data_IF_412966476456
#
_entry.id   IF_412966476456
#
_cell.length_a   1.000
_cell.length_b   1.000
_cell.length_c   1.000
_cell.angle_alpha   90.00
_cell.angle_beta   90.00
_cell.angle_gamma   90.00
#
_symmetry.space_group_name_H-M   'P 1'
#
loop_
_entity.id
_entity.type
_entity.pdbx_description
1 polymer ?
#
# COMPACT_ATOMS: atom_id res chain seq x y z
N UNK A 1 -17.70 -20.18 10.19
CA UNK A 1 -16.60 -20.25 11.31
C UNK A 1 -15.37 -19.17 10.45
N UNK A 2 -14.66 -18.47 10.92
CA UNK A 2 -13.89 -17.89 10.12
C UNK A 2 -13.26 -18.42 8.10
N UNK A 3 -12.92 -19.58 9.00
CA UNK A 3 -11.91 -20.63 7.66
C UNK A 3 -13.89 -20.63 6.62
N UNK A 4 -14.66 -20.55 6.52
CA UNK A 4 -15.92 -20.62 5.78
C UNK A 4 -16.20 -19.08 5.65
N UNK A 5 -15.74 -17.93 6.58
CA UNK A 5 -15.73 -16.78 5.67
C UNK A 5 -15.05 -16.37 4.78
N UNK A 6 -13.47 -16.66 4.84
CA UNK A 6 -12.61 -16.57 4.05
C UNK A 6 -12.71 -17.50 2.63
N UNK A 7 -13.04 -18.59 2.76
CA UNK A 7 -13.40 -19.75 1.64
C UNK A 7 -14.49 -18.73 0.91
N UNK A 8 -15.61 -18.09 1.46
CA UNK A 8 -16.78 -17.50 0.52
C UNK A 8 -16.04 -15.96 -0.57
N UNK A 9 -15.35 -15.36 -0.28
CA UNK A 9 -14.77 -13.98 -0.13
C UNK A 9 -13.31 -14.34 -1.53
N UNK A 10 -13.42 -15.72 -1.85
CA UNK A 10 -12.46 -16.36 -3.06
C UNK A 10 -13.22 -16.66 -4.43
N UNK A 11 -12.74 -16.07 -5.69
CA UNK A 11 -13.36 -16.15 -6.99
C UNK A 11 -12.75 -17.35 -6.98
N UNK A 12 -13.85 -18.33 -7.22
CA UNK A 12 -13.42 -19.80 -7.23
C UNK A 12 -13.29 -19.71 -8.97
N UNK A 13 -12.21 -20.00 -9.52
CA UNK A 13 -12.10 -20.30 -11.14
C UNK A 13 -12.03 -21.79 -11.34
N UNK A 14 -12.78 -22.15 -12.18
CA UNK A 14 -12.85 -23.48 -12.52
C UNK A 14 -11.72 -23.95 -13.44
N UNK A 15 -10.84 -25.22 -12.94
CA UNK A 15 -10.25 -25.79 -14.07
C UNK A 15 -10.68 -27.25 -14.61
N UNK A 16 -10.02 -26.91 -15.63
CA UNK A 16 -10.55 -28.51 -16.38
C UNK A 16 -10.02 -29.63 -15.99
N UNK A 17 -10.67 -30.28 -15.01
CA UNK A 17 -10.69 -31.92 -14.14
C UNK A 17 -11.63 -31.56 -13.08
N UNK A 18 -12.34 -30.75 -12.82
CA UNK A 18 -13.64 -30.49 -11.38
C UNK A 18 -12.77 -29.91 -10.66
N UNK A 19 -11.22 -29.07 -10.50
CA UNK A 19 -11.15 -28.95 -9.11
C UNK A 19 -11.53 -27.22 -8.95
N UNK A 20 -12.24 -26.89 -8.31
CA UNK A 20 -11.60 -25.09 -8.42
C UNK A 20 -10.83 -24.44 -7.58
N UNK A 21 -10.11 -23.44 -8.30
CA UNK A 21 -8.88 -22.98 -7.52
C UNK A 21 -9.23 -21.62 -7.16
N UNK A 22 -9.48 -21.59 -5.56
CA UNK A 22 -9.91 -20.50 -4.84
C UNK A 22 -8.94 -19.34 -4.78
N UNK A 23 -9.19 -18.23 -5.76
CA UNK A 23 -8.27 -17.13 -4.85
C UNK A 23 -8.76 -15.77 -4.73
N UNK A 24 -7.71 -15.09 -4.15
CA UNK A 24 -8.91 -14.10 -3.14
C UNK A 24 -8.37 -12.75 -4.33
N UNK A 25 -9.51 -12.12 -4.29
CA UNK A 25 -9.93 -10.89 -5.23
C UNK A 25 -8.94 -9.79 -5.01
N UNK A 26 -8.23 -10.12 -3.84
CA UNK A 26 -6.79 -8.96 -3.43
C UNK A 26 -5.65 -9.68 -4.34
N UNK A 27 -5.52 -10.57 -4.24
CA UNK A 27 -4.27 -10.96 -5.15
C UNK A 27 -4.67 -11.02 -6.64
N UNK A 28 -5.80 -11.18 -7.34
CA UNK A 28 -5.91 -11.21 -8.40
C UNK A 28 -5.55 -9.54 -8.87
N UNK A 29 -5.90 -8.23 -7.95
CA UNK A 29 -6.10 -7.44 -8.13
C UNK A 29 -4.48 -6.66 -7.92
N UNK A 30 -3.70 -6.84 -6.80
CA UNK A 30 -2.33 -7.10 -6.06
C UNK A 30 -1.22 -7.39 -7.26
N UNK A 31 -1.18 -8.71 -7.83
CA UNK A 31 0.02 -9.15 -8.23
C UNK A 31 -0.22 -8.16 -10.11
N UNK A 32 -1.09 -8.67 -10.62
CA UNK A 32 -0.96 -8.10 -12.11
C UNK A 32 -0.69 -5.99 -11.99
N UNK A 33 -1.57 -5.49 -10.70
CA UNK A 33 -0.92 -4.08 -11.15
C UNK A 33 0.62 -4.01 -9.97
N UNK A 34 0.82 -4.86 -9.30
CA UNK A 34 2.22 -4.41 -9.17
C UNK A 34 2.97 -4.96 -10.48
N UNK A 35 3.13 -6.03 -11.27
CA UNK A 35 3.88 -6.44 -12.27
C UNK A 35 3.82 -5.12 -13.08
N UNK A 36 2.52 -4.81 -13.53
CA UNK A 36 2.58 -3.52 -14.32
C UNK A 36 3.42 -2.49 -14.00
N UNK A 37 3.34 -2.05 -12.64
CA UNK A 37 4.19 -0.95 -12.32
C UNK A 37 5.38 -1.37 -12.57
N UNK A 38 5.86 -2.84 -11.52
CA UNK A 38 7.62 -2.81 -12.00
C UNK A 38 7.76 -2.95 -13.41
N UNK A 39 7.14 -3.05 -14.01
CA UNK A 39 7.58 -3.21 -15.51
C UNK A 39 7.90 -2.00 -16.00
N UNK A 40 6.92 -0.72 -16.11
CA UNK A 40 6.70 0.28 -16.10
C UNK A 40 7.47 1.37 -15.88
N UNK A 41 7.71 1.32 -14.63
CA UNK A 41 8.98 1.96 -13.86
C UNK A 41 10.54 1.42 -14.23
N UNK A 42 10.77 0.05 -14.72
CA UNK A 42 11.64 -0.61 -15.04
C UNK A 42 12.23 -0.78 -13.83
N UNK A 43 11.58 -1.28 -13.00
CA UNK A 43 12.21 -2.09 -12.02
C UNK A 43 13.16 -0.89 -10.95
N UNK A 44 12.98 0.09 -11.21
CA UNK A 44 12.46 1.58 -10.23
C UNK A 44 13.29 1.23 -8.83
N UNK A 45 12.43 0.23 -7.75
CA UNK A 45 13.21 0.20 -6.77
C UNK A 45 14.14 -0.28 -6.54
N UNK A 46 14.76 -1.57 -7.19
CA UNK A 46 16.22 -2.17 -7.29
C UNK A 46 17.15 -1.14 -7.91
N UNK A 47 16.90 -0.33 -9.31
CA UNK A 47 17.88 0.63 -9.73
C UNK A 47 18.15 1.63 -8.45
N UNK A 48 16.48 2.07 -7.84
CA UNK A 48 16.99 3.78 -6.82
C UNK A 48 17.12 3.27 -5.53
N UNK A 49 17.77 1.94 -5.40
CA UNK A 49 18.56 1.44 -4.23
C UNK A 49 19.27 1.88 -3.09
N UNK A 50 20.45 1.88 -4.08
CA UNK A 50 21.66 2.59 -3.57
C UNK A 50 21.83 3.98 -3.69
N UNK A 51 20.41 5.10 -4.07
CA UNK A 51 20.33 6.16 -3.74
C UNK A 51 19.46 6.34 -2.78
N UNK A 52 18.59 5.28 -2.49
CA UNK A 52 17.59 5.07 -1.38
C UNK A 52 18.70 5.44 -0.18
N UNK A 53 19.72 4.18 0.05
CA UNK A 53 20.51 3.78 1.28
C UNK A 53 21.33 5.01 1.10
N UNK A 54 21.66 5.84 0.23
CA UNK A 54 22.55 6.94 0.34
C UNK A 54 22.04 8.34 1.36
N UNK A 55 20.50 8.41 0.51
CA UNK A 55 19.34 9.46 0.93
C UNK A 55 19.27 9.24 2.86
N UNK A 56 19.05 7.89 3.57
CA UNK A 56 19.45 7.73 4.65
C UNK A 56 20.52 8.13 5.02
N UNK A 57 21.78 7.93 5.06
CA UNK A 57 22.76 8.34 5.76
C UNK A 57 23.20 9.87 5.57
N UNK A 58 22.66 10.30 4.12
CA UNK A 58 22.58 11.78 4.46
C UNK A 58 21.85 12.65 5.49
N UNK A 59 22.37 13.37 6.37
CA UNK A 59 22.15 14.26 7.44
C UNK A 59 21.59 15.50 6.66
N UNK A 60 20.67 15.45 6.39
CA UNK A 60 20.43 16.87 6.00
C UNK A 60 19.20 16.97 6.77
N UNK A 61 19.23 18.01 7.65
CA UNK A 61 18.44 18.64 8.73
C UNK A 61 17.92 19.89 8.18
N UNK A 62 16.58 19.43 7.60
CA UNK A 62 15.62 20.34 7.92
C UNK A 62 15.70 21.75 9.20
N UNK A 63 15.44 22.77 8.78
CA UNK A 63 15.51 23.49 10.45
C UNK A 63 14.51 23.06 10.72
N UNK A 64 12.83 22.60 10.28
CA UNK A 64 11.62 22.71 11.13
C UNK A 64 11.33 20.55 10.73
N UNK A 65 12.30 20.00 9.92
CA UNK A 65 11.21 17.99 9.64
C UNK A 65 12.60 17.07 10.51
N UNK A 66 11.53 16.17 10.21
CA UNK A 66 12.21 14.69 10.86
C UNK A 66 13.73 14.74 9.69
N UNK A 67 14.40 14.22 9.92
CA UNK A 67 15.76 13.49 9.57
C UNK A 67 15.00 11.98 8.51
N UNK A 68 15.70 11.82 7.73
CA UNK A 68 15.53 10.48 6.84
C UNK A 68 15.63 9.56 7.39
N UNK A 69 16.44 9.12 8.33
CA UNK A 69 16.10 7.62 9.08
C UNK A 69 15.21 8.63 10.57
N UNK A 70 14.82 9.13 11.19
CA UNK A 70 13.54 9.37 11.78
C UNK A 70 12.23 8.82 10.89
N UNK A 71 12.49 9.78 10.29
CA UNK A 71 11.24 9.17 9.20
C UNK A 71 10.73 8.02 8.71
N UNK A 72 12.28 7.27 8.42
CA UNK A 72 11.83 5.84 7.97
C UNK A 72 11.83 4.98 9.25
N UNK A 73 11.81 5.59 10.36
CA UNK A 73 12.15 4.69 11.62
C UNK A 73 9.81 5.11 12.05
N UNK A 74 9.41 6.33 11.81
CA UNK A 74 8.19 6.27 12.16
C UNK A 74 7.00 5.95 10.78
N UNK A 75 7.60 5.83 9.90
CA UNK A 75 6.83 4.78 8.90
C UNK A 75 7.22 3.57 8.90
N UNK A 76 8.15 2.69 9.53
CA UNK A 76 8.25 1.41 9.48
C UNK A 76 7.02 1.03 11.40
N UNK A 77 7.26 1.72 12.13
CA UNK A 77 6.76 1.67 13.05
C UNK A 77 5.42 1.59 12.67
N UNK A 78 4.57 2.97 11.98
CA UNK A 78 3.36 2.79 11.75
C UNK A 78 2.75 1.72 10.82
N UNK A 79 3.41 0.70 10.14
CA UNK A 79 3.13 -0.36 9.57
C UNK A 79 3.47 -1.65 9.77
N UNK A 80 4.41 -1.72 11.15
CA UNK A 80 4.38 -3.03 11.93
C UNK A 80 3.20 -3.12 13.03
N UNK A 81 2.07 -3.86 12.29
CA UNK A 81 1.05 -3.89 13.18
C UNK A 81 1.06 -5.60 13.57
N UNK A 82 0.19 -5.48 14.82
CA UNK A 82 0.30 -7.14 15.59
C UNK A 82 -0.55 -7.82 14.31
N UNK A 83 -1.61 -7.84 13.43
CA UNK A 83 -1.93 -8.43 12.05
C UNK A 83 -1.30 -8.84 11.35
N UNK A 84 -0.16 -8.22 11.24
CA UNK A 84 1.27 -8.59 10.49
C UNK A 84 1.97 -9.73 10.78
N UNK A 85 2.14 -9.84 11.90
CA UNK A 85 3.13 -10.97 12.68
C UNK A 85 2.32 -12.24 12.67
N UNK A 86 0.84 -11.72 13.08
CA UNK A 86 -0.16 -13.07 13.37
C UNK A 86 -0.02 -13.78 11.91
N UNK A 87 -0.49 -12.65 11.18
CA UNK A 87 -0.65 -13.23 9.43
C UNK A 87 0.64 -14.22 8.41
N UNK A 88 1.76 -13.44 8.87
CA UNK A 88 2.79 -14.19 8.70
C UNK A 88 3.37 -15.30 10.13
N UNK A 89 2.81 -15.94 10.61
CA UNK A 89 2.51 -16.70 11.28
C UNK A 89 1.88 -18.08 11.41
N UNK A 90 0.09 -17.37 10.88
CA UNK A 90 -0.65 -18.23 10.20
C UNK A 90 -0.39 -18.76 8.93
N UNK A 91 0.27 -18.03 7.69
CA UNK A 91 0.92 -18.55 6.63
C UNK A 91 1.73 -19.29 6.40
N UNK A 92 2.71 -19.35 7.09
CA UNK A 92 3.66 -20.18 7.51
C UNK A 92 3.34 -21.92 8.20
N UNK A 93 2.53 -21.52 9.12
CA UNK A 93 1.75 -22.68 10.06
C UNK A 93 0.84 -23.59 8.79
N UNK A 94 0.46 -22.71 7.82
CA UNK A 94 -0.78 -23.16 6.67
C UNK A 94 0.05 -24.11 5.48
N UNK A 95 1.13 -23.03 5.42
CA UNK A 95 2.11 -23.24 3.77
C UNK A 95 3.48 -23.76 4.10
N UNK A 96 4.07 -23.82 4.97
CA UNK A 96 5.40 -24.11 5.27
C UNK A 96 6.43 -23.18 4.72
N UNK A 97 7.21 -23.79 4.35
CA UNK A 97 8.74 -22.93 3.78
C UNK A 97 7.96 -22.37 2.88
N UNK A 98 7.19 -23.23 2.14
CA UNK A 98 6.59 -22.08 0.50
C UNK A 98 6.21 -21.18 0.28
N UNK A 99 5.32 -20.62 2.14
CA UNK A 99 4.90 -19.37 2.14
C UNK A 99 5.95 -18.19 2.10
N UNK A 100 7.39 -18.64 2.96
CA UNK A 100 7.81 -17.65 2.63
C UNK A 100 8.72 -17.17 1.62
N UNK A 101 8.49 -18.30 0.83
CA UNK A 101 9.16 -17.44 -0.71
C UNK A 101 8.23 -16.93 -1.21
N UNK A 102 6.79 -17.25 -1.25
CA UNK A 102 5.81 -16.53 -2.04
C UNK A 102 6.07 -15.44 -1.24
N UNK A 103 5.82 -14.74 0.04
CA UNK A 103 5.88 -13.39 0.74
C UNK A 103 6.90 -12.61 0.30
N UNK A 104 8.36 -13.37 -0.05
CA UNK A 104 9.43 -12.16 -1.09
C UNK A 104 9.07 -12.26 -2.24
N UNK A 105 8.34 -12.94 -2.77
CA UNK A 105 8.17 -12.46 -4.50
C UNK A 105 7.09 -11.49 -4.10
N UNK A 106 5.64 -11.90 -3.74
CA UNK A 106 4.79 -10.47 -3.37
C UNK A 106 5.60 -9.10 -3.01
N UNK A 107 6.05 -9.50 -1.68
CA UNK A 107 6.62 -8.07 -1.26
C UNK A 107 7.29 -7.27 -2.01
N UNK A 108 8.56 -7.89 -3.22
CA UNK A 108 9.32 -7.55 -4.18
C UNK A 108 8.44 -6.56 -5.38
N UNK A 109 6.90 -7.47 -5.51
CA UNK A 109 6.35 -6.66 -6.62
C UNK A 109 5.54 -5.77 -5.89
N UNK A 110 5.14 -5.57 -5.25
CA UNK A 110 4.43 -4.85 -4.10
C UNK A 110 5.25 -3.64 -3.95
N UNK A 111 6.82 -3.40 -3.95
CA UNK A 111 7.17 -2.46 -3.65
C UNK A 111 7.12 -1.52 -4.80
N UNK A 112 6.94 -1.71 -5.49
CA UNK A 112 6.91 -0.74 -6.84
C UNK A 112 5.30 0.02 -6.62
N UNK A 113 4.28 -0.76 -5.84
CA UNK A 113 3.48 -0.26 -5.62
C UNK A 113 3.04 0.81 -4.81
N UNK A 114 4.34 0.53 -3.39
CA UNK A 114 4.04 1.56 -2.35
C UNK A 114 5.11 2.62 -2.79
N UNK A 115 6.17 2.29 -3.98
CA UNK A 115 6.83 3.70 -4.22
C UNK A 115 6.24 4.66 -4.98
N UNK A 116 5.13 4.16 -5.98
CA UNK A 116 4.35 4.86 -6.60
C UNK A 116 3.10 5.62 -5.55
N UNK A 117 3.25 4.65 -5.20
CA UNK A 117 1.69 5.04 -3.84
C UNK A 117 2.65 6.31 -2.80
N UNK A 118 3.50 5.94 -2.41
CA UNK A 118 4.49 7.10 -1.42
C UNK A 118 5.00 8.54 -2.68
N UNK A 119 5.18 8.68 -3.72
CA UNK A 119 5.62 9.11 -4.98
C UNK A 119 4.35 10.43 -4.85
N UNK A 120 3.16 9.80 -5.10
CA UNK A 120 2.11 10.86 -5.29
C UNK A 120 1.52 11.14 -4.86
N UNK A 121 1.81 10.71 -3.03
CA UNK A 121 1.57 11.32 -1.46
C UNK A 121 2.66 12.53 -1.61
N UNK A 122 3.84 12.15 -2.20
CA UNK A 122 4.47 13.73 -1.81
C UNK A 122 4.34 14.50 -2.88
N UNK A 123 3.87 14.35 -4.32
CA UNK A 123 3.66 15.13 -5.35
C UNK A 123 2.11 16.29 -4.58
N UNK A 124 1.36 15.10 -4.50
CA UNK A 124 0.16 15.94 -4.37
C UNK A 124 -0.36 16.43 -2.78
N UNK A 125 0.78 16.86 -1.73
CA UNK A 125 1.00 17.06 -0.38
C UNK A 125 0.31 18.33 -0.16
N UNK A 126 -0.56 18.91 0.55
CA UNK A 126 -1.08 20.07 0.86
C UNK A 126 -0.76 20.56 2.09
N UNK A 127 -0.55 22.00 2.38
CA UNK A 127 0.41 22.57 3.42
C UNK A 127 -1.10 22.60 4.71
N UNK A 128 -1.29 21.88 5.88
CA UNK A 128 -2.20 21.50 6.56
C UNK A 128 -1.95 23.05 7.48
N UNK A 129 -3.64 23.97 7.20
CA UNK A 129 -3.83 24.85 8.28
C UNK A 129 -3.67 24.86 9.03
N UNK A 130 -4.25 23.76 10.24
CA UNK A 130 -4.41 24.05 11.49
C UNK A 130 -2.66 23.73 12.35
N UNK A 131 -2.45 22.87 11.63
CA UNK A 131 -0.93 22.46 12.33
C UNK A 131 0.31 22.93 11.93
N UNK A 132 0.49 23.58 10.78
CA UNK A 132 1.75 24.21 10.08
C UNK A 132 2.10 22.62 9.17
N UNK A 133 2.16 21.52 9.31
CA UNK A 133 2.73 20.27 9.02
C UNK A 133 1.99 20.20 7.57
N UNK A 134 2.21 19.28 6.83
CA UNK A 134 1.91 18.66 5.72
C UNK A 134 0.49 17.43 5.69
N UNK A 135 0.05 17.43 4.36
CA UNK A 135 -1.60 16.51 4.48
C UNK A 135 -1.41 15.88 3.55
N UNK A 136 -1.40 14.51 3.39
CA UNK A 136 -1.12 14.41 1.81
C UNK A 136 -2.24 12.46 1.92
N UNK A 137 -2.40 12.00 0.76
CA UNK A 137 -2.67 10.88 0.67
C UNK A 137 -3.49 10.61 -0.53
N UNK A 138 -4.22 8.81 -0.83
CA UNK A 138 -5.14 8.64 -1.58
C UNK A 138 -5.84 9.87 -1.83
N UNK A 139 -6.72 10.23 -0.79
CA UNK A 139 -7.63 11.11 -1.30
C UNK A 139 -7.39 12.20 -2.03
N UNK A 140 -6.38 13.13 -1.78
CA UNK A 140 -6.11 14.32 -2.22
C UNK A 140 -5.78 13.96 -3.73
N UNK A 141 -4.53 12.72 -3.52
CA UNK A 141 -3.99 12.70 -5.34
C UNK A 141 -5.14 12.08 -6.59
N UNK A 142 -6.28 11.51 -5.91
CA UNK A 142 -7.56 11.31 -6.65
C UNK A 142 -8.21 12.70 -6.59
N UNK A 143 -8.23 13.34 -6.09
CA UNK A 143 -9.08 14.35 -6.08
C UNK A 143 -8.52 15.41 -7.14
N UNK A 144 -7.11 15.51 -6.99
CA UNK A 144 -6.43 16.43 -8.06
C UNK A 144 -6.45 15.71 -9.67
N UNK A 145 -6.31 14.65 -9.68
CA UNK A 145 -6.54 13.57 -10.80
C UNK A 145 -7.77 13.76 -11.34
N UNK A 146 -9.12 13.94 -10.25
CA UNK A 146 -9.87 14.18 -10.92
C UNK A 146 -10.88 15.68 -11.60
N UNK A 147 -10.21 16.33 -10.68
CA UNK A 147 -10.25 17.86 -11.64
C UNK A 147 -9.25 18.12 -12.86
N UNK A 148 -8.01 17.73 -12.52
CA UNK A 148 -7.03 17.88 -14.16
C UNK A 148 -7.72 17.01 -15.17
N UNK A 149 -8.34 15.87 -15.05
CA UNK A 149 -9.14 15.22 -15.62
C UNK A 149 -10.74 16.17 -16.43
N UNK A 150 -11.12 16.47 -15.33
CA UNK A 150 -12.74 17.13 -16.06
C UNK A 150 -12.38 18.40 -16.05
N UNK A 151 -10.80 19.07 -15.97
CA UNK A 151 -10.95 20.58 -16.27
C UNK A 151 -12.09 21.81 -15.38
N UNK A 152 -12.69 20.77 -14.44
CA UNK A 152 -13.40 21.82 -13.20
C UNK A 152 -13.27 21.63 -11.77
N UNK A 153 -12.51 23.03 -11.75
CA UNK A 153 -12.64 22.67 -9.66
C UNK A 153 -13.52 22.15 -8.52
N UNK A 154 -13.57 21.37 -8.65
CA UNK A 154 -14.78 21.04 -7.50
C UNK A 154 -14.15 20.84 -6.00
N UNK A 155 -15.31 21.52 -5.38
CA UNK A 155 -15.12 21.51 -3.85
C UNK A 155 -14.94 20.39 -2.80
N UNK A 156 -15.73 18.90 -3.85
CA UNK A 156 -15.58 17.58 -3.47
C UNK A 156 -15.64 16.85 -4.54
N UNK A 157 -14.56 15.44 -4.89
CA UNK A 157 -14.67 14.17 -5.82
C UNK A 157 -15.39 13.36 -4.42
N UNK A 158 -16.54 12.77 -4.98
CA UNK A 158 -17.19 11.51 -4.65
C UNK A 158 -16.41 10.20 -4.66
N UNK A 159 -15.44 10.19 -5.65
CA UNK A 159 -14.71 8.73 -5.07
C UNK A 159 -13.46 9.15 -3.96
N UNK A 160 -13.36 10.52 -3.97
CA UNK A 160 -12.43 10.49 -2.48
C UNK A 160 -12.73 10.75 -1.36
N UNK A 161 -13.90 11.16 -1.30
CA UNK A 161 -15.15 11.63 -0.09
C UNK A 161 -14.74 9.39 0.21
N UNK A 162 -15.68 8.62 -1.13
CA UNK A 162 -15.97 7.41 -0.43
C UNK A 162 -14.23 6.17 0.20
N UNK A 163 -13.39 6.79 -0.48
CA UNK A 163 -12.08 6.32 -0.38
C UNK A 163 -12.04 6.73 0.96
N UNK A 164 -12.11 8.06 1.54
CA UNK A 164 -11.72 8.53 3.05
C UNK A 164 -12.77 7.71 3.87
N UNK A 165 -13.69 7.65 3.54
CA UNK A 165 -14.89 7.25 4.17
C UNK A 165 -14.66 5.90 4.81
N UNK A 166 -14.31 5.24 3.51
CA UNK A 166 -14.00 3.25 3.56
C UNK A 166 -12.62 3.46 4.53
N UNK A 167 -11.58 4.14 4.13
CA UNK A 167 -10.53 4.12 5.04
C UNK A 167 -10.75 4.46 6.42
N UNK A 168 -11.48 5.51 6.91
CA UNK A 168 -12.08 5.39 8.36
C UNK A 168 -12.73 4.04 8.60
N UNK A 169 -13.44 3.66 7.99
CA UNK A 169 -14.33 2.38 8.47
C UNK A 169 -12.84 1.28 8.66
N UNK A 170 -11.93 0.69 7.55
CA UNK A 170 -11.17 0.14 7.93
C UNK A 170 -10.21 0.49 9.27
N UNK A 171 -9.70 1.73 9.51
CA UNK A 171 -9.03 1.77 10.42
C UNK A 171 -9.88 1.82 12.09
N UNK A 172 -10.66 2.10 11.63
CA UNK A 172 -11.99 1.26 13.37
C UNK A 172 -12.04 -0.08 13.29
N UNK A 173 -12.13 -0.96 12.30
CA UNK A 173 -11.92 -2.34 12.63
C UNK A 173 -11.00 -3.11 13.01
N UNK A 174 -8.97 -2.36 12.20
CA UNK A 174 -7.99 -2.63 12.60
C UNK A 174 -7.92 -2.51 14.39
N UNK A 175 -8.14 -1.20 14.35
CA UNK A 175 -8.06 -0.71 16.27
C UNK A 175 -8.62 -1.85 17.28
N UNK A 176 -9.60 -2.88 16.79
CA UNK A 176 -10.40 -3.21 17.83
C UNK A 176 -9.58 -4.62 17.60
N UNK A 177 -8.90 -4.70 17.05
CA UNK A 177 -7.61 -6.27 17.49
C UNK A 177 -6.78 -6.19 18.23
#
# INVERSE_FOLDING_TARGET
SAASDVYKRQVQIPLPGGSTLGISLLIILLIPTGIYFTVRTRFLPIRLFPDMVQALVEKKQEKNGLSSFQTLIVSTATRVGMGNLVGVVAAISAGGAGAVFWMWVTAIIGSSTAFIEATLAQLYKEKDPLYGGYRGGPAYYIHAYVEEKQKKKRNKVVISVLFAISGLICWCGISQV
#
